data_IF_540553105043
#
_entry.id   IF_540553105043
#
_cell.length_a   1.000
_cell.length_b   1.000
_cell.length_c   1.000
_cell.angle_alpha   90.00
_cell.angle_beta   90.00
_cell.angle_gamma   90.00
#
_symmetry.space_group_name_H-M   'P 1'
#
loop_
_entity.id
_entity.type
_entity.pdbx_description
1 polymer ?
#
# COMPACT_ATOMS: atom_id res chain seq x y z
N UNK A 1 -75.60 -63.54 -47.64
CA UNK A 1 -75.20 -62.27 -47.54
C UNK A 1 -74.14 -62.35 -47.16
N UNK A 2 -72.63 -61.64 -47.26
CA UNK A 2 -71.33 -61.95 -46.76
C UNK A 2 -71.53 -60.84 -44.97
N UNK A 3 -72.06 -59.98 -44.95
CA UNK A 3 -72.07 -59.45 -43.35
C UNK A 3 -72.23 -59.98 -42.68
N UNK A 4 -73.92 -60.94 -42.61
CA UNK A 4 -74.50 -61.51 -42.01
C UNK A 4 -73.90 -63.03 -41.39
N UNK A 5 -72.64 -63.79 -42.92
CA UNK A 5 -71.69 -64.70 -42.51
C UNK A 5 -70.69 -63.86 -41.91
N UNK A 6 -70.02 -62.94 -41.72
CA UNK A 6 -69.11 -62.07 -40.62
C UNK A 6 -69.59 -62.72 -38.80
N UNK A 7 -70.70 -61.73 -39.31
CA UNK A 7 -71.57 -61.46 -38.33
C UNK A 7 -71.83 -62.86 -36.99
N UNK A 8 -72.25 -64.14 -38.01
CA UNK A 8 -72.49 -65.43 -37.52
C UNK A 8 -70.94 -66.01 -36.89
N UNK A 9 -69.82 -65.53 -37.58
CA UNK A 9 -68.35 -66.11 -37.11
C UNK A 9 -67.83 -65.21 -36.01
N UNK A 10 -68.51 -64.50 -35.88
CA UNK A 10 -67.84 -63.48 -34.43
C UNK A 10 -66.57 -62.60 -35.58
N UNK A 11 -66.71 -62.32 -36.97
CA UNK A 11 -65.89 -61.54 -37.78
C UNK A 11 -66.02 -60.31 -38.04
N UNK A 12 -67.25 -59.82 -37.66
CA UNK A 12 -68.10 -58.39 -37.98
C UNK A 12 -66.81 -57.10 -37.64
N UNK A 13 -66.51 -57.16 -36.24
CA UNK A 13 -65.32 -56.40 -36.35
C UNK A 13 -63.94 -56.35 -37.58
N UNK A 14 -63.90 -57.03 -38.24
CA UNK A 14 -63.16 -57.09 -39.10
C UNK A 14 -63.65 -56.40 -40.63
N UNK A 15 -63.22 -55.03 -41.11
CA UNK A 15 -63.67 -54.39 -42.00
C UNK A 15 -62.75 -54.28 -43.37
N UNK A 16 -62.96 -54.60 -44.29
CA UNK A 16 -61.71 -54.24 -45.39
C UNK A 16 -62.12 -53.14 -46.38
N UNK A 17 -61.81 -52.55 -46.86
CA UNK A 17 -62.45 -51.55 -48.50
C UNK A 17 -60.81 -51.72 -49.24
N UNK A 18 -60.93 -51.49 -50.36
CA UNK A 18 -59.62 -51.00 -51.33
C UNK A 18 -58.85 -50.31 -50.91
N UNK A 19 -59.00 -49.45 -49.68
CA UNK A 19 -58.23 -48.01 -49.29
C UNK A 19 -57.00 -48.88 -47.94
N UNK A 20 -57.93 -49.57 -47.03
CA UNK A 20 -57.34 -50.14 -45.90
C UNK A 20 -58.47 -50.91 -45.16
N UNK A 21 -57.50 -51.77 -44.56
CA UNK A 21 -58.44 -52.88 -43.34
C UNK A 21 -58.44 -52.43 -42.45
N UNK A 22 -59.23 -52.96 -41.16
CA UNK A 22 -59.73 -52.06 -39.56
C UNK A 22 -60.47 -52.95 -39.07
N UNK A 23 -60.10 -52.89 -38.09
CA UNK A 23 -60.37 -53.84 -36.68
C UNK A 23 -61.21 -52.56 -35.85
N UNK A 24 -62.52 -53.31 -35.52
CA UNK A 24 -63.31 -52.34 -34.64
C UNK A 24 -63.48 -53.18 -33.32
N UNK A 25 -63.58 -51.86 -32.10
CA UNK A 25 -63.22 -52.81 -30.54
C UNK A 25 -64.91 -53.33 -30.42
N UNK A 26 -65.70 -52.52 -31.15
CA UNK A 26 -67.01 -53.18 -30.96
C UNK A 26 -68.09 -53.55 -32.10
N UNK A 27 -68.70 -54.01 -32.12
CA UNK A 27 -69.76 -54.71 -33.35
C UNK A 27 -70.69 -53.19 -34.02
N UNK A 28 -71.04 -52.21 -32.94
CA UNK A 28 -71.06 -50.91 -33.16
C UNK A 28 -70.66 -49.49 -33.54
N UNK A 29 -70.97 -48.63 -33.52
CA UNK A 29 -70.77 -47.20 -33.96
C UNK A 29 -69.49 -46.99 -32.79
N UNK A 30 -68.51 -47.42 -32.95
CA UNK A 30 -67.24 -47.18 -32.05
C UNK A 30 -66.25 -46.04 -32.98
N UNK A 31 -65.95 -44.91 -32.53
CA UNK A 31 -65.39 -43.56 -33.19
C UNK A 31 -63.62 -44.46 -32.91
N UNK A 32 -63.42 -45.24 -32.50
CA UNK A 32 -62.06 -45.98 -32.85
C UNK A 32 -61.60 -47.05 -33.06
N UNK A 33 -61.06 -47.21 -33.92
CA UNK A 33 -60.28 -48.31 -34.96
C UNK A 33 -59.09 -48.63 -34.81
N UNK A 34 -58.38 -49.96 -34.54
CA UNK A 34 -57.16 -49.77 -35.15
C UNK A 34 -56.91 -50.66 -37.34
N UNK A 35 -56.23 -49.46 -38.08
CA UNK A 35 -56.36 -49.57 -39.05
C UNK A 35 -55.12 -49.66 -39.72
N UNK A 36 -54.90 -50.34 -40.94
CA UNK A 36 -53.61 -50.41 -41.98
C UNK A 36 -53.97 -50.40 -43.45
N UNK A 37 -53.29 -49.32 -43.73
CA UNK A 37 -53.38 -48.63 -45.30
C UNK A 37 -52.42 -49.75 -46.39
N UNK A 38 -52.31 -49.99 -47.58
CA UNK A 38 -51.56 -50.24 -48.76
C UNK A 38 -49.88 -49.44 -48.85
N UNK A 39 -50.19 -48.26 -48.18
CA UNK A 39 -49.20 -47.81 -47.94
C UNK A 39 -48.11 -48.02 -47.14
N UNK A 40 -48.39 -48.49 -45.83
CA UNK A 40 -47.48 -49.11 -44.93
C UNK A 40 -48.14 -48.09 -43.66
N UNK A 41 -48.74 -47.48 -43.84
CA UNK A 41 -49.76 -46.72 -42.44
C UNK A 41 -50.40 -47.76 -41.50
N UNK A 42 -50.20 -47.70 -40.25
CA UNK A 42 -50.97 -48.34 -39.53
C UNK A 42 -50.97 -47.63 -37.59
N UNK A 43 -52.00 -48.37 -36.80
CA UNK A 43 -52.18 -47.60 -35.86
C UNK A 43 -53.76 -47.62 -35.45
N UNK A 44 -53.92 -46.59 -34.46
CA UNK A 44 -55.29 -46.21 -33.80
C UNK A 44 -55.93 -44.59 -34.68
N UNK A 45 -57.32 -45.34 -35.87
CA UNK A 45 -57.20 -43.95 -36.39
C UNK A 45 -58.91 -43.91 -35.84
N UNK A 46 -59.50 -42.59 -35.37
CA UNK A 46 -60.41 -42.20 -35.09
C UNK A 46 -61.66 -41.72 -36.40
N UNK A 47 -62.51 -42.32 -36.52
CA UNK A 47 -63.48 -42.51 -37.81
C UNK A 47 -64.48 -40.83 -37.15
N UNK A 48 -64.46 -40.49 -36.55
CA UNK A 48 -65.56 -39.53 -35.76
C UNK A 48 -64.82 -38.09 -36.62
N UNK A 49 -63.30 -38.13 -35.89
CA UNK A 49 -62.24 -36.98 -36.17
C UNK A 49 -61.42 -36.71 -37.40
N UNK A 50 -61.69 -38.39 -38.14
CA UNK A 50 -60.75 -38.43 -39.07
C UNK A 50 -59.48 -38.01 -38.64
N UNK A 51 -58.87 -38.66 -37.86
CA UNK A 51 -57.20 -38.11 -37.31
C UNK A 51 -56.46 -39.26 -36.94
N UNK A 52 -55.34 -39.83 -36.71
CA UNK A 52 -54.57 -40.63 -35.96
C UNK A 52 -55.01 -40.24 -34.59
N UNK A 53 -55.06 -41.21 -33.72
CA UNK A 53 -55.23 -41.30 -32.45
C UNK A 53 -53.36 -41.70 -31.63
N UNK A 54 -52.40 -40.69 -30.74
CA UNK A 54 -51.30 -41.89 -30.56
C UNK A 54 -51.16 -42.72 -29.48
N UNK A 55 -50.42 -43.76 -29.60
CA UNK A 55 -50.44 -44.98 -28.46
C UNK A 55 -50.19 -44.07 -27.10
N UNK A 56 -51.20 -44.08 -25.82
CA UNK A 56 -51.16 -43.51 -24.94
C UNK A 56 -49.99 -43.89 -24.25
N UNK A 57 -49.06 -43.11 -23.20
CA UNK A 57 -48.16 -43.74 -22.63
C UNK A 57 -48.03 -44.63 -21.43
N UNK A 58 -49.59 -44.30 -20.87
CA UNK A 58 -50.07 -45.66 -19.46
C UNK A 58 -49.87 -47.21 -20.85
N UNK A 59 -49.82 -47.15 -21.91
CA UNK A 59 -49.76 -47.99 -22.95
C UNK A 59 -48.48 -48.65 -23.71
N UNK A 60 -47.49 -47.46 -23.28
CA UNK A 60 -46.36 -47.72 -23.36
C UNK A 60 -45.80 -46.53 -24.99
N UNK A 61 -46.68 -45.87 -25.25
CA UNK A 61 -46.68 -44.62 -26.36
C UNK A 61 -46.08 -43.51 -25.53
N UNK A 62 -46.29 -42.93 -26.56
CA UNK A 62 -45.70 -41.11 -26.63
C UNK A 62 -46.55 -40.55 -25.95
N UNK A 63 -47.90 -40.62 -26.30
CA UNK A 63 -49.26 -39.97 -26.25
C UNK A 63 -49.39 -38.88 -26.64
N UNK A 64 -48.22 -38.40 -27.78
CA UNK A 64 -48.18 -37.80 -29.15
C UNK A 64 -47.83 -37.96 -30.57
N UNK A 65 -48.85 -37.29 -31.60
CA UNK A 65 -48.36 -37.40 -32.78
C UNK A 65 -46.99 -36.65 -33.60
N UNK A 66 -47.12 -35.75 -32.94
CA UNK A 66 -45.78 -34.97 -33.33
C UNK A 66 -44.53 -34.88 -32.70
N UNK A 67 -43.32 -34.63 -32.60
CA UNK A 67 -41.68 -34.69 -32.32
C UNK A 67 -41.97 -33.85 -30.83
N UNK A 68 -42.56 -32.32 -31.22
CA UNK A 68 -42.61 -31.56 -29.91
C UNK A 68 -43.25 -32.15 -29.20
N UNK A 69 -44.48 -32.18 -28.55
CA UNK A 69 -45.46 -33.07 -27.56
C UNK A 69 -45.13 -34.39 -27.42
N UNK A 70 -44.37 -35.11 -28.11
CA UNK A 70 -43.99 -36.61 -27.79
C UNK A 70 -42.97 -36.66 -26.66
N UNK A 71 -42.00 -35.24 -26.55
CA UNK A 71 -40.80 -35.45 -26.14
C UNK A 71 -41.53 -34.40 -24.58
N UNK A 72 -42.16 -33.60 -24.39
CA UNK A 72 -43.31 -33.01 -23.15
C UNK A 72 -43.51 -34.41 -22.21
N UNK A 73 -44.16 -34.92 -23.17
CA UNK A 73 -45.27 -36.16 -22.32
C UNK A 73 -43.89 -36.95 -21.87
N UNK A 74 -42.70 -37.14 -22.60
CA UNK A 74 -42.02 -38.46 -22.09
C UNK A 74 -40.77 -37.83 -20.95
N UNK A 75 -40.85 -36.48 -20.84
CA UNK A 75 -40.05 -35.64 -20.07
C UNK A 75 -38.73 -35.46 -20.80
N UNK A 76 -38.45 -35.72 -21.75
CA UNK A 76 -37.56 -35.94 -23.08
C UNK A 76 -36.95 -34.50 -23.08
N UNK A 77 -35.62 -34.04 -23.26
CA UNK A 77 -35.23 -32.87 -23.64
C UNK A 77 -35.30 -32.53 -25.22
N UNK A 78 -35.42 -31.61 -25.63
CA UNK A 78 -35.35 -31.46 -27.54
C UNK A 78 -34.48 -32.22 -28.01
N UNK A 79 -34.41 -33.06 -28.81
CA UNK A 79 -33.28 -33.51 -29.83
C UNK A 79 -32.78 -33.26 -29.94
N UNK A 80 -31.37 -33.09 -30.00
CA UNK A 80 -30.36 -32.15 -30.73
C UNK A 80 -30.84 -31.67 -31.84
N UNK A 81 -31.39 -30.33 -32.18
CA UNK A 81 -31.39 -29.22 -32.77
C UNK A 81 -30.09 -28.36 -33.80
N UNK A 82 -29.82 -28.88 -35.13
CA UNK A 82 -28.55 -28.32 -35.73
C UNK A 82 -29.54 -26.90 -35.92
N UNK A 83 -28.70 -25.63 -35.40
CA UNK A 83 -28.78 -24.61 -35.48
C UNK A 83 -28.02 -23.99 -37.22
N UNK A 84 -28.88 -23.41 -37.77
CA UNK A 84 -28.11 -23.48 -39.10
C UNK A 84 -27.25 -22.50 -39.49
N UNK A 85 -26.35 -22.64 -40.28
CA UNK A 85 -25.14 -21.36 -40.79
C UNK A 85 -25.63 -19.84 -40.59
N UNK A 86 -25.17 -19.18 -40.55
CA UNK A 86 -25.61 -17.61 -40.89
C UNK A 86 -26.80 -17.60 -39.25
N UNK A 87 -27.04 -18.31 -38.80
CA UNK A 87 -27.86 -17.87 -37.59
C UNK A 87 -27.45 -17.01 -36.27
N UNK A 88 -27.85 -16.37 -35.92
CA UNK A 88 -27.59 -15.19 -34.65
C UNK A 88 -28.43 -16.40 -33.52
N UNK A 89 -27.47 -17.15 -33.02
CA UNK A 89 -27.34 -18.10 -31.55
C UNK A 89 -28.55 -17.57 -30.35
N UNK A 90 -28.00 -16.37 -30.32
CA UNK A 90 -28.87 -15.90 -28.93
C UNK A 90 -30.45 -15.43 -29.54
N UNK A 91 -30.72 -14.99 -30.86
CA UNK A 91 -32.02 -15.13 -30.90
C UNK A 91 -32.41 -15.90 -31.12
N UNK A 92 -32.40 -16.91 -31.65
CA UNK A 92 -32.60 -17.95 -32.01
C UNK A 92 -32.81 -19.54 -30.96
N UNK A 93 -32.31 -18.91 -30.11
CA UNK A 93 -32.76 -19.47 -28.57
C UNK A 93 -33.86 -19.17 -28.01
N UNK A 94 -34.34 -17.66 -28.32
CA UNK A 94 -35.61 -17.09 -27.58
C UNK A 94 -36.74 -17.54 -28.63
N UNK A 95 -36.59 -17.50 -29.97
CA UNK A 95 -37.47 -17.49 -31.08
C UNK A 95 -37.76 -19.38 -30.80
N UNK A 96 -37.19 -20.47 -30.91
CA UNK A 96 -37.09 -21.45 -30.71
C UNK A 96 -37.54 -21.86 -29.14
N UNK A 97 -37.74 -21.50 -28.31
CA UNK A 97 -38.26 -21.24 -26.90
C UNK A 97 -38.75 -22.53 -26.24
N UNK A 98 -37.95 -22.73 -26.65
CA UNK A 98 -37.72 -24.63 -25.91
C UNK A 98 -36.51 -24.82 -25.31
N UNK A 99 -36.40 -24.98 -23.93
CA UNK A 99 -35.22 -25.78 -23.09
C UNK A 99 -34.54 -26.94 -24.29
N UNK A 100 -33.20 -27.07 -23.80
CA UNK A 100 -33.09 -28.33 -24.63
C UNK A 100 -31.31 -28.43 -24.82
N UNK A 101 -31.13 -29.38 -25.65
CA UNK A 101 -29.45 -29.56 -26.62
C UNK A 101 -29.33 -29.01 -27.40
N UNK A 102 -28.42 -28.07 -28.15
CA UNK A 102 -28.52 -27.50 -29.61
C UNK A 102 -27.19 -27.68 -29.77
N UNK A 103 -26.92 -27.23 -31.02
CA UNK A 103 -25.57 -27.58 -31.55
C UNK A 103 -25.65 -26.68 -32.92
N UNK A 104 -24.18 -26.18 -33.23
CA UNK A 104 -24.01 -25.12 -34.64
C UNK A 104 -22.44 -25.99 -34.98
N UNK A 105 -22.36 -25.49 -36.85
CA UNK A 105 -21.50 -25.50 -36.84
C UNK A 105 -20.50 -24.42 -36.72
N UNK A 106 -19.41 -23.54 -37.05
CA UNK A 106 -18.68 -22.38 -36.93
C UNK A 106 -19.32 -21.68 -37.61
N UNK A 107 -20.33 -21.29 -38.78
CA UNK A 107 -20.53 -20.22 -39.24
C UNK A 107 -21.75 -19.87 -38.33
N UNK A 108 -21.82 -19.63 -37.36
CA UNK A 108 -23.07 -18.40 -36.57
C UNK A 108 -22.65 -17.25 -35.98
N UNK A 109 -23.13 -16.70 -35.73
CA UNK A 109 -23.55 -15.29 -34.99
C UNK A 109 -23.72 -14.98 -33.93
N UNK A 110 -22.91 -14.41 -33.04
CA UNK A 110 -23.33 -14.55 -31.47
C UNK A 110 -22.72 -15.73 -31.03
N UNK A 111 -21.92 -16.56 -31.17
CA UNK A 111 -21.17 -17.57 -30.52
C UNK A 111 -20.01 -17.37 -29.64
N UNK A 112 -19.60 -17.73 -28.86
CA UNK A 112 -18.31 -17.35 -28.29
C UNK A 112 -17.16 -16.84 -29.00
N UNK A 113 -15.91 -16.28 -28.67
CA UNK A 113 -15.12 -15.60 -29.45
C UNK A 113 -13.99 -17.14 -29.67
N UNK A 114 -13.45 -17.47 -28.95
CA UNK A 114 -12.57 -18.50 -28.82
C UNK A 114 -12.59 -19.94 -29.23
N UNK A 115 -13.41 -20.40 -30.04
CA UNK A 115 -13.67 -22.04 -30.74
C UNK A 115 -14.17 -21.82 -31.89
N UNK A 116 -13.49 -23.08 -32.63
CA UNK A 116 -13.93 -23.42 -34.11
C UNK A 116 -14.55 -24.69 -34.00
N UNK A 117 -14.33 -24.63 -35.54
CA UNK A 117 -15.63 -25.87 -35.71
C UNK A 117 -16.87 -26.02 -34.88
N UNK A 118 -17.03 -27.39 -34.28
CA UNK A 118 -18.60 -27.68 -33.81
C UNK A 118 -19.14 -26.90 -32.20
N UNK A 119 -20.04 -26.79 -32.31
CA UNK A 119 -20.71 -25.92 -31.10
C UNK A 119 -21.57 -26.53 -30.35
N UNK A 120 -21.57 -26.76 -29.21
CA UNK A 120 -22.86 -27.17 -28.37
C UNK A 120 -23.41 -26.50 -27.47
N UNK A 121 -24.49 -25.98 -27.04
CA UNK A 121 -25.75 -24.95 -26.47
C UNK A 121 -26.55 -25.96 -25.51
N UNK A 122 -26.44 -25.98 -24.45
CA UNK A 122 -27.69 -26.29 -23.39
C UNK A 122 -28.15 -25.26 -22.59
N UNK A 123 -29.51 -24.93 -22.98
CA UNK A 123 -29.95 -23.44 -22.70
C UNK A 123 -31.56 -24.00 -21.60
N UNK A 124 -31.18 -23.70 -20.54
CA UNK A 124 -32.58 -23.98 -19.42
C UNK A 124 -32.89 -22.63 -19.63
N UNK A 125 -34.16 -22.48 -20.00
CA UNK A 125 -35.07 -21.18 -19.72
C UNK A 125 -35.99 -21.61 -18.15
N UNK A 126 -35.86 -20.87 -17.41
CA UNK A 126 -36.07 -20.58 -16.02
C UNK A 126 -37.56 -19.82 -15.72
N UNK A 127 -37.43 -18.72 -16.20
CA UNK A 127 -38.81 -17.80 -16.16
C UNK A 127 -39.59 -17.34 -17.88
N UNK A 128 -40.57 -17.39 -17.95
CA UNK A 128 -41.11 -16.95 -19.18
C UNK A 128 -42.09 -15.78 -19.32
N UNK A 129 -41.79 -14.61 -20.56
CA UNK A 129 -42.73 -13.51 -20.05
C UNK A 129 -44.00 -13.52 -20.48
N UNK A 130 -44.86 -12.48 -20.44
CA UNK A 130 -46.09 -12.86 -20.79
C UNK A 130 -46.70 -12.68 -22.26
N UNK A 131 -45.71 -12.93 -22.94
CA UNK A 131 -45.75 -13.01 -24.42
C UNK A 131 -45.39 -14.87 -24.61
N UNK A 132 -45.05 -15.65 -23.55
CA UNK A 132 -44.73 -16.84 -23.18
C UNK A 132 -43.18 -16.74 -24.04
N UNK A 133 -42.55 -15.98 -23.77
CA UNK A 133 -40.90 -15.84 -24.73
C UNK A 133 -40.05 -15.99 -23.22
N UNK A 134 -38.68 -16.87 -23.37
CA UNK A 134 -37.97 -16.69 -22.77
C UNK A 134 -37.76 -15.23 -22.07
N UNK A 135 -37.58 -15.20 -20.82
CA UNK A 135 -37.40 -14.05 -19.75
C UNK A 135 -35.97 -14.09 -18.91
N UNK A 136 -36.02 -15.16 -18.12
CA UNK A 136 -34.71 -15.42 -17.22
C UNK A 136 -34.38 -16.98 -17.76
N UNK A 137 -33.26 -17.03 -17.78
CA UNK A 137 -32.58 -18.74 -18.19
C UNK A 137 -30.95 -18.58 -18.19
N UNK A 138 -30.02 -19.38 -18.88
CA UNK A 138 -28.83 -19.90 -18.63
C UNK A 138 -28.51 -20.97 -19.77
N UNK A 139 -27.44 -20.50 -20.78
CA UNK A 139 -26.89 -21.19 -21.59
C UNK A 139 -25.39 -22.20 -21.46
N UNK A 140 -25.60 -22.92 -21.41
CA UNK A 140 -23.88 -22.97 -21.26
C UNK A 140 -23.60 -23.62 -22.69
N UNK A 141 -22.53 -23.36 -23.22
CA UNK A 141 -22.20 -23.68 -24.56
C UNK A 141 -20.77 -24.35 -24.48
N UNK A 142 -20.32 -24.91 -24.89
CA UNK A 142 -19.27 -25.79 -25.40
C UNK A 142 -18.58 -26.21 -26.75
N UNK A 143 -17.26 -25.32 -27.03
CA UNK A 143 -16.99 -26.01 -28.09
C UNK A 143 -16.02 -27.01 -27.90
N UNK A 144 -15.54 -27.42 -29.87
CA UNK A 144 -15.30 -28.75 -30.06
C UNK A 144 -13.37 -28.73 -29.19
N UNK A 145 -13.25 -27.73 -28.77
CA UNK A 145 -11.85 -27.88 -27.92
C UNK A 145 -12.31 -28.22 -26.27
N UNK A 146 -12.94 -28.32 -26.09
CA UNK A 146 -13.93 -28.30 -24.48
C UNK A 146 -13.85 -27.30 -24.13
N UNK A 147 -13.73 -26.07 -24.74
CA UNK A 147 -14.11 -24.46 -23.85
C UNK A 147 -15.16 -24.27 -23.62
N UNK A 148 -15.64 -24.25 -22.24
CA UNK A 148 -16.89 -23.94 -21.57
C UNK A 148 -17.18 -22.36 -21.66
N UNK A 149 -18.24 -22.13 -21.73
CA UNK A 149 -18.76 -20.35 -22.05
C UNK A 149 -20.34 -21.01 -21.17
N UNK A 150 -20.49 -19.68 -20.26
CA UNK A 150 -21.68 -18.91 -19.94
C UNK A 150 -22.39 -18.08 -20.17
N UNK A 151 -23.77 -17.64 -20.78
CA UNK A 151 -24.60 -16.54 -20.87
C UNK A 151 -25.87 -16.47 -20.39
N UNK A 152 -26.27 -15.87 -19.55
CA UNK A 152 -27.11 -15.15 -18.44
C UNK A 152 -28.53 -14.54 -19.65
N UNK A 153 -29.55 -14.97 -19.27
CA UNK A 153 -30.80 -14.15 -19.86
C UNK A 153 -31.26 -13.32 -19.05
N UNK A 154 -31.77 -12.31 -19.02
CA UNK A 154 -32.30 -11.90 -17.70
C UNK A 154 -33.37 -10.25 -18.69
N UNK A 155 -34.60 -10.78 -17.78
CA UNK A 155 -35.73 -9.50 -18.73
C UNK A 155 -35.81 -9.53 -20.23
N UNK A 156 -35.68 -11.11 -20.57
CA UNK A 156 -35.25 -11.57 -22.21
C UNK A 156 -34.40 -10.70 -23.14
N UNK A 157 -33.48 -10.43 -22.29
CA UNK A 157 -32.05 -9.56 -23.02
C UNK A 157 -30.73 -10.81 -22.62
N UNK A 158 -29.82 -10.32 -23.37
CA UNK A 158 -28.85 -11.17 -23.33
C UNK A 158 -27.31 -9.88 -22.47
N UNK A 159 -27.66 -8.98 -21.40
CA UNK A 159 -26.97 -7.78 -21.16
C UNK A 159 -25.10 -8.04 -20.72
N UNK A 160 -24.90 -9.43 -20.35
CA UNK A 160 -23.88 -9.63 -19.91
C UNK A 160 -22.14 -9.98 -21.11
N UNK A 161 -22.84 -10.88 -22.22
CA UNK A 161 -22.61 -11.40 -23.17
C UNK A 161 -21.78 -12.38 -22.50
N UNK A 162 -20.61 -13.12 -23.34
CA UNK A 162 -20.39 -14.83 -22.86
C UNK A 162 -19.35 -14.69 -22.29
N UNK A 163 -19.43 -15.33 -21.09
CA UNK A 163 -18.13 -15.37 -19.77
C UNK A 163 -17.50 -16.73 -20.38
N UNK A 164 -16.21 -16.83 -20.29
CA UNK A 164 -15.19 -17.80 -20.26
C UNK A 164 -15.76 -19.03 -19.26
N UNK A 165 -15.35 -19.90 -19.18
CA UNK A 165 -14.99 -20.50 -18.00
C UNK A 165 -13.53 -21.65 -17.90
N UNK A 166 -12.97 -21.34 -17.83
CA UNK A 166 -12.40 -21.78 -17.52
C UNK A 166 -11.52 -22.74 -16.14
N UNK A 167 -11.56 -24.08 -16.38
CA UNK A 167 -10.97 -24.90 -15.78
C UNK A 167 -9.17 -25.29 -15.83
N UNK A 168 -8.34 -25.26 -15.19
CA UNK A 168 -7.12 -25.59 -15.04
C UNK A 168 -6.99 -26.39 -14.02
N UNK A 169 -6.49 -27.38 -13.88
CA UNK A 169 -5.75 -28.15 -12.68
C UNK A 169 -6.66 -27.66 -11.20
N UNK A 170 -8.13 -27.98 -11.36
CA UNK A 170 -8.80 -27.49 -10.37
C UNK A 170 -8.70 -26.27 -9.43
N UNK A 171 -7.40 -24.87 -9.98
CA UNK A 171 -8.03 -24.13 -9.57
C UNK A 171 -8.21 -23.25 -10.17
N UNK A 172 -9.35 -22.02 -9.79
CA UNK A 172 -10.48 -21.05 -10.19
C UNK A 172 -8.94 -20.46 -10.64
N UNK A 173 -8.93 -19.51 -12.16
CA UNK A 173 -8.45 -18.82 -12.86
C UNK A 173 -9.05 -17.31 -13.39
N UNK A 174 -8.51 -16.67 -12.45
CA UNK A 174 -9.28 -15.54 -12.74
C UNK A 174 -8.40 -14.65 -13.87
N UNK A 175 -8.14 -15.27 -15.57
CA UNK A 175 -7.42 -14.04 -16.74
C UNK A 175 -8.54 -12.68 -16.60
N UNK A 176 -7.79 -11.95 -16.93
CA UNK A 176 -7.96 -9.93 -17.25
C UNK A 176 -9.11 -9.88 -16.43
N UNK A 177 -9.03 -9.97 -14.77
CA UNK A 177 -9.78 -8.94 -14.49
C UNK A 177 -9.51 -7.54 -14.17
N UNK A 178 -11.09 -6.66 -14.40
CA UNK A 178 -11.01 -5.48 -14.54
C UNK A 178 -11.93 -4.75 -13.85
N UNK A 179 -11.36 -3.80 -13.26
CA UNK A 179 -12.39 -3.19 -11.71
C UNK A 179 -12.42 -1.84 -12.32
N UNK A 180 -13.44 -1.41 -12.44
CA UNK A 180 -14.00 0.05 -13.09
C UNK A 180 -14.59 1.10 -12.05
N UNK A 181 -14.99 2.23 -12.71
CA UNK A 181 -15.64 3.62 -11.52
C UNK A 181 -16.99 3.66 -12.39
N UNK A 182 -17.46 4.70 -12.48
CA UNK A 182 -18.30 5.24 -10.86
C UNK A 182 -19.55 6.17 -10.95
N UNK A 183 -19.65 6.31 -9.61
CA UNK A 183 -20.80 7.60 -9.23
C UNK A 183 -20.35 7.99 -7.90
N UNK A 184 -19.91 7.25 -6.47
CA UNK A 184 -19.99 7.29 -5.28
C UNK A 184 -19.03 7.22 -3.70
N UNK A 185 -17.55 7.72 -4.36
CA UNK A 185 -16.50 8.25 -3.34
C UNK A 185 -15.56 7.22 -4.05
N UNK A 186 -15.59 5.93 -3.71
CA UNK A 186 -14.95 4.60 -3.73
C UNK A 186 -14.60 3.64 -4.87
N UNK A 187 -14.16 2.99 -5.84
CA UNK A 187 -14.09 2.41 -6.68
C UNK A 187 -12.83 1.14 -6.92
N UNK A 188 -13.17 0.43 -8.14
CA UNK A 188 -12.31 -0.64 -8.38
C UNK A 188 -12.14 -1.62 -7.40
N UNK A 189 -12.99 -2.09 -6.81
CA UNK A 189 -12.78 -2.75 -5.65
C UNK A 189 -12.96 -4.52 -5.68
N UNK A 190 -11.82 -5.22 -4.64
CA UNK A 190 -11.79 -6.44 -4.31
C UNK A 190 -11.58 -6.90 -2.99
N UNK A 191 -13.23 -8.02 -2.87
CA UNK A 191 -13.71 -7.82 -1.58
C UNK A 191 -13.18 -9.50 -1.06
N UNK A 192 -12.28 -9.96 -0.25
CA UNK A 192 -12.00 -11.15 0.65
C UNK A 192 -12.80 -11.18 1.77
N UNK A 193 -14.20 -12.03 2.03
CA UNK A 193 -14.72 -12.13 3.55
C UNK A 193 -13.78 -13.57 4.26
N UNK A 194 -13.45 -13.12 5.55
CA UNK A 194 -13.39 -14.17 6.29
C UNK A 194 -14.72 -14.61 7.23
N UNK A 195 -15.28 -16.29 7.22
CA UNK A 195 -16.55 -16.58 7.06
C UNK A 195 -16.21 -17.96 8.37
N UNK A 196 -16.83 -17.52 9.42
CA UNK A 196 -16.37 -19.05 10.37
C UNK A 196 -18.04 -18.72 11.09
N UNK A 197 -18.87 -20.34 11.31
CA UNK A 197 -19.50 -20.77 11.40
C UNK A 197 -20.90 -20.39 10.74
N UNK A 198 -20.33 -20.66 9.00
CA UNK A 198 -21.70 -19.77 7.83
C UNK A 198 -21.65 -18.55 8.23
N UNK A 199 -21.36 -17.35 8.79
CA UNK A 199 -21.15 -15.92 8.85
C UNK A 199 -19.98 -14.81 8.67
N UNK A 200 -19.89 -14.12 8.07
CA UNK A 200 -19.21 -13.07 7.67
C UNK A 200 -18.85 -12.05 8.89
N UNK A 201 -17.06 -12.77 9.27
CA UNK A 201 -16.47 -11.90 10.85
C UNK A 201 -15.61 -11.05 10.22
N UNK A 202 -14.69 -10.84 9.10
CA UNK A 202 -13.83 -10.12 8.64
C UNK A 202 -13.79 -10.02 7.44
N UNK A 203 -13.29 -8.46 7.01
CA UNK A 203 -13.70 -8.06 5.29
C UNK A 203 -12.26 -7.36 5.10
N UNK A 204 -11.55 -8.07 4.15
CA UNK A 204 -10.36 -7.25 3.59
C UNK A 204 -10.49 -6.66 2.02
N UNK A 205 -10.25 -5.63 1.78
CA UNK A 205 -10.44 -5.03 0.74
C UNK A 205 -9.53 -4.01 -0.25
N UNK A 206 -9.64 -4.16 -1.03
CA UNK A 206 -8.39 -3.21 -1.95
C UNK A 206 -9.17 -2.36 -3.26
N UNK A 207 -9.07 -1.61 -2.96
CA UNK A 207 -9.75 -0.60 -4.14
C UNK A 207 -9.13 1.46 -4.33
N UNK A 208 -9.80 1.74 -4.98
CA UNK A 208 -8.78 3.07 -5.50
C UNK A 208 -10.45 4.19 -5.00
N UNK A 209 -9.79 5.08 -4.65
CA UNK A 209 -10.88 6.22 -4.67
C UNK A 209 -10.02 7.81 -4.88
N UNK A 210 -11.39 8.78 -5.22
CA UNK A 210 -11.03 9.94 -5.65
C UNK A 210 -11.66 10.87 -4.70
N UNK A 211 -10.89 11.67 -4.05
CA UNK A 211 -11.54 12.94 -2.83
C UNK A 211 -11.00 14.21 -2.56
N UNK A 212 -11.83 14.80 -2.49
CA UNK A 212 -10.99 16.09 -2.38
C UNK A 212 -9.78 16.69 -4.10
N UNK A 213 -10.03 15.92 -4.90
CA UNK A 213 -8.80 16.25 -6.16
C UNK A 213 -8.16 15.40 -6.03
N UNK A 214 -8.03 14.25 -4.80
CA UNK A 214 -6.73 13.69 -4.90
C UNK A 214 -7.01 11.98 -5.18
N UNK A 215 -6.24 11.54 -6.07
CA UNK A 215 -6.52 10.14 -6.04
C UNK A 215 -5.92 9.33 -4.78
N UNK A 216 -6.32 8.34 -4.39
CA UNK A 216 -5.70 7.33 -3.26
C UNK A 216 -6.17 5.73 -4.03
N UNK A 217 -4.97 4.97 -3.71
CA UNK A 217 -5.04 3.41 -3.49
C UNK A 217 -5.05 3.05 -2.08
N UNK A 218 -5.76 2.01 -1.75
CA UNK A 218 -6.49 1.98 -0.48
C UNK A 218 -6.91 0.33 0.25
N UNK A 219 -5.83 -0.01 0.78
CA UNK A 219 -5.84 -1.50 1.33
C UNK A 219 -6.76 -1.18 2.76
N UNK A 220 -7.86 -1.86 2.94
CA UNK A 220 -9.07 -1.84 4.00
C UNK A 220 -9.19 -3.44 5.08
N UNK A 221 -8.43 -2.67 6.08
CA UNK A 221 -9.28 -4.39 7.06
C UNK A 221 -10.39 -3.98 8.06
N UNK A 222 -11.45 -4.49 7.43
CA UNK A 222 -12.89 -4.45 8.58
C UNK A 222 -12.98 -5.91 9.58
N UNK A 223 -13.61 -5.79 10.95
CA UNK A 223 -14.16 -6.52 11.69
C UNK A 223 -15.73 -6.32 12.08
N UNK A 224 -16.04 -7.29 11.35
CA UNK A 224 -17.56 -7.15 11.20
C UNK A 224 -18.55 -7.77 12.71
N UNK A 225 -17.76 -8.01 13.76
CA UNK A 225 -18.58 -8.20 14.74
C UNK A 225 -18.20 -7.20 15.40
N UNK A 226 -17.52 -6.01 15.54
CA UNK A 226 -17.77 -4.89 16.20
C UNK A 226 -17.68 -3.50 15.48
N UNK A 227 -17.87 -3.83 14.00
CA UNK A 227 -17.78 -2.84 12.86
C UNK A 227 -16.53 -1.72 13.10
N UNK A 228 -15.32 -2.19 13.64
CA UNK A 228 -14.11 -1.76 13.28
C UNK A 228 -13.62 -1.62 12.11
N UNK A 229 -12.79 -0.56 11.83
CA UNK A 229 -12.43 -0.43 10.31
C UNK A 229 -10.92 -0.05 10.34
N UNK A 230 -9.64 -0.24 9.81
CA UNK A 230 -8.73 0.25 9.76
C UNK A 230 -8.55 0.14 7.94
N UNK A 231 -7.29 1.19 7.80
CA UNK A 231 -7.12 1.55 6.27
C UNK A 231 -6.07 2.20 6.20
N UNK A 232 -5.23 1.36 4.83
CA UNK A 232 -4.16 1.78 4.92
C UNK A 232 -3.60 2.75 3.45
N UNK A 233 -3.49 3.92 2.99
CA UNK A 233 -4.08 4.23 1.72
C UNK A 233 -2.36 4.62 1.25
N UNK A 234 -2.07 4.94 0.08
CA UNK A 234 -0.95 5.73 -0.85
C UNK A 234 -2.05 6.42 -1.12
N UNK A 235 -1.17 8.32 -1.83
CA UNK A 235 -1.96 8.85 -2.47
C UNK A 235 -1.08 9.45 -3.53
N UNK A 236 -1.67 9.86 -4.60
CA UNK A 236 -0.69 10.14 -5.61
C UNK A 236 0.27 11.27 -5.34
N UNK A 237 0.45 11.98 -4.53
CA UNK A 237 1.64 12.90 -4.07
C UNK A 237 2.55 12.48 -3.18
N UNK A 238 2.39 10.73 -3.28
CA UNK A 238 3.08 9.95 -2.38
C UNK A 238 3.26 9.58 -0.81
N UNK A 239 2.16 10.14 -0.25
CA UNK A 239 1.64 10.17 0.86
C UNK A 239 1.49 8.51 1.15
N UNK A 240 1.75 8.42 2.53
CA UNK A 240 1.29 7.16 3.49
C UNK A 240 0.52 7.53 4.88
N UNK A 241 -1.03 7.01 4.66
CA UNK A 241 -2.06 7.32 5.35
C UNK A 241 -2.29 6.03 6.49
N UNK A 242 -2.24 6.17 7.71
CA UNK A 242 -3.42 5.27 8.31
C UNK A 242 -2.14 4.37 8.39
N UNK A 243 -0.96 4.44 8.72
CA UNK A 243 0.16 3.83 9.46
C UNK A 243 0.12 4.28 11.24
N UNK A 244 -0.29 3.49 11.99
CA UNK A 244 -0.02 3.89 13.65
C UNK A 244 1.06 3.03 14.13
N UNK A 245 1.73 1.97 13.61
CA UNK A 245 2.93 1.32 14.05
C UNK A 245 3.61 0.39 12.60
N UNK A 246 5.14 0.99 12.83
CA UNK A 246 5.78 0.29 11.78
C UNK A 246 6.59 -0.99 12.73
N UNK A 247 6.23 -1.72 13.12
CA UNK A 247 6.83 -3.28 13.61
C UNK A 247 7.87 -3.66 12.62
N UNK A 248 8.99 -3.21 12.49
CA UNK A 248 9.93 -3.91 11.65
C UNK A 248 10.99 -4.56 12.93
N UNK A 249 11.97 -5.65 12.17
CA UNK A 249 13.44 -6.45 13.28
C UNK A 249 14.14 -5.13 12.30
N UNK A 250 14.01 -4.84 11.23
CA UNK A 250 15.22 -4.03 10.75
C UNK A 250 14.59 -2.97 9.73
N UNK A 251 14.71 -1.54 10.01
CA UNK A 251 13.85 -0.68 9.18
C UNK A 251 14.84 -0.04 8.05
N UNK A 252 15.47 -0.88 6.92
CA UNK A 252 16.64 -1.04 5.68
C UNK A 252 16.07 -0.06 4.59
N UNK A 253 16.27 1.33 4.98
CA UNK A 253 16.49 2.57 3.54
C UNK A 253 17.54 1.88 2.85
N UNK A 254 17.42 0.87 1.90
CA UNK A 254 18.05 0.67 1.45
C UNK A 254 18.98 1.65 0.59
N UNK A 255 19.98 1.75 -0.27
CA UNK A 255 20.65 2.42 -1.02
C UNK A 255 20.03 2.71 -2.65
N UNK A 256 20.23 3.55 -3.88
CA UNK A 256 20.68 2.54 -4.93
C UNK A 256 22.39 2.70 -4.73
N UNK A 257 22.91 3.87 -4.37
CA UNK A 257 24.20 4.12 -3.85
C UNK A 257 24.07 5.24 -2.55
N UNK A 258 23.65 4.80 -1.47
CA UNK A 258 23.08 5.51 -0.14
C UNK A 258 21.83 6.44 -0.25
N UNK A 259 20.82 6.30 0.23
CA UNK A 259 20.05 6.89 0.98
C UNK A 259 19.88 6.51 2.46
N UNK A 260 19.96 7.38 2.78
CA UNK A 260 19.26 7.64 4.59
C UNK A 260 18.10 7.69 4.29
N UNK A 261 17.52 8.31 5.28
CA UNK A 261 16.17 9.24 5.42
C UNK A 261 16.45 10.60 4.94
N UNK A 262 16.23 10.31 3.76
CA UNK A 262 16.76 11.38 2.49
C UNK A 262 15.75 12.33 2.24
N UNK A 263 15.67 13.20 3.78
CA UNK A 263 14.53 14.22 3.57
C UNK A 263 14.99 15.86 3.51
N UNK A 264 14.34 16.59 2.64
CA UNK A 264 15.23 17.88 2.44
C UNK A 264 14.55 18.59 3.61
N UNK A 265 14.05 18.30 4.43
CA UNK A 265 13.32 18.67 5.93
C UNK A 265 12.76 17.53 6.45
N UNK A 266 13.64 16.59 7.23
CA UNK A 266 13.30 15.48 8.33
C UNK A 266 12.66 15.96 9.43
N UNK A 267 11.42 15.91 9.63
CA UNK A 267 11.10 16.84 11.17
C UNK A 267 10.40 14.91 12.13
N UNK A 268 11.19 14.72 12.71
CA UNK A 268 10.71 13.60 13.57
C UNK A 268 9.58 14.56 14.60
N UNK A 269 8.79 15.12 14.26
CA UNK A 269 7.64 15.23 15.53
C UNK A 269 7.30 14.61 16.71
N UNK A 270 7.65 14.66 17.68
CA UNK A 270 6.96 13.83 18.75
C UNK A 270 5.95 14.61 19.88
N UNK A 271 5.33 14.44 20.08
CA UNK A 271 4.23 15.53 20.80
C UNK A 271 4.51 15.82 22.32
N UNK A 272 4.39 17.15 21.99
CA UNK A 272 5.10 17.93 23.72
C UNK A 272 4.52 19.48 22.98
N UNK A 273 4.51 19.89 24.67
CA UNK A 273 4.33 21.37 24.50
C UNK A 273 4.89 22.39 23.90
N UNK A 274 6.16 21.89 23.79
CA UNK A 274 6.52 22.61 22.78
C UNK A 274 7.52 21.53 22.12
N UNK A 275 7.55 21.96 20.43
CA UNK A 275 7.60 20.66 19.17
C UNK A 275 9.17 20.63 19.00
N UNK A 276 9.40 18.92 19.42
CA UNK A 276 11.14 18.96 19.44
C UNK A 276 11.24 18.64 17.62
N UNK A 277 12.26 18.94 17.40
CA UNK A 277 12.96 18.56 16.03
C UNK A 277 13.97 18.14 15.80
N UNK A 278 14.95 17.42 15.13
CA UNK A 278 16.03 16.63 15.05
C UNK A 278 15.99 17.14 13.24
N UNK A 279 16.87 18.47 12.89
CA UNK A 279 17.22 18.32 11.61
C UNK A 279 18.97 18.14 10.99
N UNK A 280 19.01 17.78 9.82
CA UNK A 280 20.05 17.73 9.14
C UNK A 280 20.17 18.33 7.67
N UNK A 281 21.10 18.66 7.28
CA UNK A 281 20.99 19.13 6.48
C UNK A 281 22.98 20.13 5.78
N UNK A 282 22.50 20.38 4.63
CA UNK A 282 24.28 20.72 4.14
C UNK A 282 24.22 21.44 2.57
N UNK A 283 25.36 22.34 2.73
CA UNK A 283 25.80 22.63 1.24
C UNK A 283 27.02 22.68 0.88
N UNK A 284 27.38 22.14 -0.36
CA UNK A 284 29.19 22.19 -0.38
C UNK A 284 30.11 23.44 -0.34
N UNK A 285 29.11 24.60 -0.59
CA UNK A 285 29.51 26.25 -0.43
C UNK A 285 29.68 26.88 1.49
N UNK A 286 29.53 26.24 2.26
CA UNK A 286 29.96 26.46 3.36
C UNK A 286 29.93 25.30 4.91
N UNK A 287 28.52 25.22 4.69
CA UNK A 287 28.76 24.22 5.76
C UNK A 287 28.12 22.63 5.12
N UNK A 288 29.11 21.77 5.35
CA UNK A 288 28.97 20.24 4.49
C UNK A 288 28.02 19.56 4.82
N UNK A 289 28.16 19.71 6.70
CA UNK A 289 26.96 18.73 6.93
C UNK A 289 26.76 19.56 8.18
N UNK A 290 25.49 19.43 8.70
CA UNK A 290 24.99 20.17 10.23
C UNK A 290 24.48 19.08 10.69
N UNK A 291 24.25 18.89 12.02
CA UNK A 291 23.09 17.94 12.84
C UNK A 291 22.84 18.82 13.86
N UNK A 292 20.91 19.16 13.96
CA UNK A 292 20.68 20.37 14.81
C UNK A 292 19.67 19.59 15.98
N UNK A 293 19.12 19.72 17.07
CA UNK A 293 18.44 19.16 17.83
C UNK A 293 17.68 20.37 18.68
N UNK A 294 16.47 21.17 18.92
CA UNK A 294 16.07 22.19 19.49
C UNK A 294 14.27 21.76 19.28
N UNK A 295 13.72 22.86 19.42
CA UNK A 295 12.34 22.86 19.81
C UNK A 295 11.91 24.45 18.46
N UNK A 296 10.68 24.10 17.84
CA UNK A 296 9.99 24.84 16.86
C UNK A 296 9.93 26.14 17.38
N UNK A 297 9.90 26.36 19.12
CA UNK A 297 9.23 27.87 19.85
C UNK A 297 10.61 28.44 20.26
N UNK A 298 12.31 27.54 20.56
CA UNK A 298 12.88 27.79 21.18
C UNK A 298 14.30 27.87 20.53
N UNK A 299 14.34 27.12 19.08
CA UNK A 299 15.44 26.88 18.68
C UNK A 299 15.89 25.91 18.95
N UNK A 300 17.02 25.89 18.31
CA UNK A 300 18.31 24.55 18.45
C UNK A 300 18.68 24.89 20.06
N UNK A 301 18.87 23.40 20.38
CA UNK A 301 19.69 23.26 21.95
C UNK A 301 21.19 22.76 21.44
N UNK A 302 21.42 22.10 20.46
CA UNK A 302 22.67 21.09 20.29
C UNK A 302 22.47 21.86 18.73
N UNK A 303 23.71 21.76 18.27
CA UNK A 303 24.18 22.43 16.65
C UNK A 303 25.85 21.39 16.90
N UNK A 304 25.80 20.60 15.77
CA UNK A 304 26.97 20.23 15.50
C UNK A 304 27.45 20.51 13.91
N UNK A 305 27.91 21.02 13.61
CA UNK A 305 28.35 20.96 11.98
C UNK A 305 30.00 21.02 11.49
N UNK A 306 30.09 20.31 10.56
CA UNK A 306 31.39 20.09 9.44
C UNK A 306 31.36 21.07 8.32
N UNK A 307 32.83 21.68 9.05
CA UNK A 307 33.01 22.85 7.95
C UNK A 307 33.45 22.70 6.42
N UNK A 308 33.60 23.62 5.61
CA UNK A 308 34.33 23.21 4.36
C UNK A 308 35.56 22.57 4.05
N UNK A 309 36.97 23.04 5.54
CA UNK A 309 38.02 22.62 5.69
C UNK A 309 38.00 21.37 6.37
N UNK A 310 36.92 20.63 6.68
CA UNK A 310 36.78 19.36 7.37
C UNK A 310 37.08 19.71 9.26
N UNK A 311 37.27 20.74 9.39
CA UNK A 311 37.14 21.51 11.47
C UNK A 311 35.67 21.00 11.18
N UNK A 312 35.01 20.50 12.69
CA UNK A 312 34.05 20.33 13.47
C UNK A 312 33.97 21.25 14.83
N UNK A 313 32.44 21.41 14.66
CA UNK A 313 32.14 22.32 15.54
C UNK A 313 31.11 21.76 16.30
N UNK A 314 30.98 22.03 17.88
CA UNK A 314 29.53 21.57 18.61
C UNK A 314 29.32 22.81 19.45
N UNK A 315 28.14 23.13 19.03
CA UNK A 315 27.84 24.62 20.13
C UNK A 315 26.60 24.60 20.36
N UNK A 316 26.58 24.49 21.89
CA UNK A 316 25.25 23.86 22.67
C UNK A 316 24.73 25.41 23.49
N UNK A 317 23.05 25.64 22.87
CA UNK A 317 22.49 26.35 23.58
C UNK A 317 21.69 26.95 24.65
N UNK A 318 22.83 26.66 25.74
CA UNK A 318 22.49 26.67 26.98
C UNK A 318 24.16 25.86 27.83
N UNK A 319 23.59 25.29 28.95
CA UNK A 319 24.44 24.95 30.42
C UNK A 319 24.90 23.35 29.80
N UNK A 320 26.22 23.53 29.58
CA UNK A 320 26.60 21.52 29.82
C UNK A 320 27.08 21.58 31.02
N UNK A 321 26.54 20.33 31.65
CA UNK A 321 27.00 19.33 32.46
C UNK A 321 27.81 18.25 31.79
N UNK A 322 28.67 17.73 32.54
CA UNK A 322 29.91 16.73 32.28
C UNK A 322 30.55 16.32 33.26
N UNK A 323 30.86 14.82 33.44
CA UNK A 323 31.58 14.62 34.89
C UNK A 323 32.96 15.02 34.63
N UNK A 324 33.65 14.91 33.19
CA UNK A 324 34.73 15.87 32.68
C UNK A 324 34.91 16.13 31.53
N UNK A 325 36.03 17.35 31.62
CA UNK A 325 36.24 17.74 29.83
C UNK A 325 38.12 17.53 29.72
N UNK A 326 38.41 16.51 29.27
CA UNK A 326 39.78 15.45 29.11
C UNK A 326 40.09 16.67 28.08
N UNK A 327 41.15 17.12 27.99
CA UNK A 327 41.80 18.26 26.89
C UNK A 327 43.15 17.02 26.41
N UNK A 328 43.39 16.76 24.72
CA UNK A 328 44.35 15.58 24.96
C UNK A 328 45.56 16.75 24.76
N UNK A 329 46.86 16.22 25.61
CA UNK A 329 47.96 16.80 26.16
C UNK A 329 49.00 15.97 25.95
N UNK A 330 49.01 15.26 25.02
CA UNK A 330 50.10 14.25 25.09
C UNK A 330 51.17 14.78 24.03
N UNK A 331 52.71 14.63 24.49
CA UNK A 331 53.59 14.84 23.47
C UNK A 331 53.91 14.39 21.99
N UNK A 332 53.41 13.27 21.90
CA UNK A 332 53.53 13.15 20.57
C UNK A 332 52.06 13.69 19.68
N UNK A 333 51.46 14.57 20.17
CA UNK A 333 50.29 15.32 19.47
C UNK A 333 50.91 16.94 19.33
N UNK A 334 52.15 17.22 19.95
CA UNK A 334 52.72 18.54 19.91
C UNK A 334 53.64 18.76 19.09
N UNK A 335 53.85 19.78 18.35
CA UNK A 335 55.16 20.24 18.11
C UNK A 335 55.75 21.86 18.38
N UNK A 336 56.52 22.32 18.17
CA UNK A 336 57.07 23.64 18.13
C UNK A 336 56.92 24.03 19.72
N UNK A 337 57.06 23.00 20.85
CA UNK A 337 57.52 23.25 22.45
C UNK A 337 58.07 24.59 22.73
N UNK A 338 57.90 25.35 22.78
CA UNK A 338 58.36 26.38 24.02
C UNK A 338 57.87 26.97 25.50
N UNK A 339 59.16 27.57 26.21
CA UNK A 339 58.49 27.82 27.36
C UNK A 339 57.69 29.27 27.41
N UNK A 340 57.06 29.21 28.03
CA UNK A 340 56.10 31.05 28.20
C UNK A 340 57.22 31.78 29.66
N UNK A 341 57.18 32.49 28.70
CA UNK A 341 58.82 33.78 29.20
C UNK A 341 58.21 34.73 29.38
N UNK A 342 58.79 35.76 30.33
CA UNK A 342 58.49 36.64 31.02
C UNK A 342 56.76 36.79 31.94
N UNK A 343 56.68 35.53 32.23
CA UNK A 343 55.37 35.27 32.80
C UNK A 343 54.91 35.97 33.74
N UNK A 344 55.18 36.29 34.58
CA UNK A 344 55.24 37.13 35.66
C UNK A 344 54.47 38.85 35.09
N UNK A 345 55.54 39.35 34.16
CA UNK A 345 54.90 40.26 33.46
C UNK A 345 53.87 40.09 32.48
N UNK A 346 53.39 38.98 32.17
CA UNK A 346 51.91 38.38 31.21
C UNK A 346 51.07 38.83 32.26
N UNK A 347 51.20 37.78 33.21
CA UNK A 347 50.13 38.37 34.33
C UNK A 347 49.81 39.78 34.96
N UNK A 348 51.08 40.06 35.22
CA UNK A 348 50.30 41.58 35.75
C UNK A 348 49.62 42.47 34.62
N UNK A 349 49.57 42.22 33.68
CA UNK A 349 48.86 42.50 32.10
C UNK A 349 47.00 42.11 32.30
N UNK A 350 47.05 41.00 32.83
CA UNK A 350 45.73 40.08 32.35
C UNK A 350 44.82 41.05 34.17
N UNK A 351 43.82 41.35 33.92
CA UNK A 351 43.14 41.85 35.55
C UNK A 351 42.22 40.69 35.13
N UNK A 352 41.97 40.72 36.92
CA UNK A 352 40.71 39.43 37.22
C UNK A 352 39.72 40.49 37.62
N UNK A 353 38.36 40.13 37.04
CA UNK A 353 36.73 41.19 36.99
C UNK A 353 36.23 40.37 37.70
N UNK A 354 34.97 40.86 38.26
CA UNK A 354 33.88 39.87 38.39
C UNK A 354 32.69 41.08 37.62
N UNK A 355 31.64 40.47 36.91
CA UNK A 355 31.21 41.15 35.88
C UNK A 355 29.30 40.66 35.91
N UNK A 356 28.38 41.63 35.68
CA UNK A 356 27.21 40.97 35.29
C UNK A 356 27.50 40.64 33.42
N UNK A 357 26.87 39.18 33.20
CA UNK A 357 26.46 39.24 31.77
C UNK A 357 25.22 39.60 31.29
N UNK A 358 25.38 40.46 30.38
CA UNK A 358 24.48 41.44 29.42
C UNK A 358 23.51 40.03 29.40
N UNK A 359 23.29 38.69 28.83
CA UNK A 359 22.41 37.52 28.45
C UNK A 359 22.01 37.16 29.53
N UNK A 360 21.81 36.58 30.76
CA UNK A 360 21.46 36.40 31.92
C UNK A 360 20.89 37.36 33.21
N UNK A 361 21.88 38.42 33.01
CA UNK A 361 22.14 39.24 34.47
C UNK A 361 22.69 38.96 35.69
N UNK A 362 23.42 37.70 35.55
CA UNK A 362 23.91 36.94 36.54
C UNK A 362 25.23 37.88 36.80
N UNK A 363 26.00 37.35 38.35
CA UNK A 363 27.25 37.92 38.72
C UNK A 363 28.01 36.99 38.11
N UNK A 364 28.91 37.11 37.41
CA UNK A 364 30.17 36.08 37.18
C UNK A 364 31.90 36.54 37.49
N UNK A 365 32.69 35.82 37.37
CA UNK A 365 34.22 36.22 37.55
C UNK A 365 34.89 35.38 37.04
N UNK A 366 36.11 36.09 36.04
CA UNK A 366 36.68 35.67 35.06
C UNK A 366 37.78 36.95 34.43
N UNK A 367 38.43 37.03 33.53
CA UNK A 367 39.47 37.76 32.54
C UNK A 367 38.45 38.09 31.61
N UNK A 368 39.14 39.58 30.90
CA UNK A 368 38.64 39.95 29.83
C UNK A 368 39.63 39.28 28.87
N UNK A 369 38.94 38.48 27.42
CA UNK A 369 39.61 37.73 26.36
C UNK A 369 40.30 38.45 25.65
N UNK A 370 40.34 39.59 25.26
CA UNK A 370 41.54 40.88 24.86
C UNK A 370 42.38 41.22 25.25
N UNK A 371 42.56 41.37 26.92
CA UNK A 371 43.84 41.07 28.07
C UNK A 371 44.49 39.95 27.35
N UNK A 372 43.76 38.74 27.53
CA UNK A 372 44.34 37.37 27.28
C UNK A 372 45.37 37.68 26.06
N UNK A 373 44.37 37.98 24.66
CA UNK A 373 44.94 38.00 23.19
C UNK A 373 45.81 38.28 23.16
N UNK A 374 46.63 39.86 24.15
CA UNK A 374 47.66 40.59 24.10
C UNK A 374 48.66 39.90 24.67
N UNK A 375 48.62 39.24 25.31
CA UNK A 375 50.04 39.21 26.21
C UNK A 375 50.03 37.02 25.81
N UNK A 376 48.99 36.38 26.10
CA UNK A 376 48.82 35.27 25.14
C UNK A 376 47.81 34.54 24.44
N UNK A 377 48.05 35.23 23.06
CA UNK A 377 47.29 34.72 22.11
C UNK A 377 46.76 33.26 22.11
N UNK A 378 47.82 32.52 22.45
CA UNK A 378 47.67 31.08 22.27
C UNK A 378 46.42 30.47 23.21
N UNK A 379 45.97 31.16 24.41
CA UNK A 379 44.87 30.75 25.03
C UNK A 379 43.91 31.92 24.58
N UNK A 380 43.65 32.51 23.65
CA UNK A 380 42.42 33.01 22.91
C UNK A 380 41.69 32.60 22.16
N UNK A 381 40.44 32.14 22.22
CA UNK A 381 39.47 32.15 21.33
C UNK A 381 38.97 32.86 20.57
N UNK A 382 37.70 32.56 19.53
CA UNK A 382 36.83 33.11 19.18
C UNK A 382 35.52 32.35 18.62
N UNK A 383 34.57 32.94 18.63
CA UNK A 383 33.22 32.03 18.18
C UNK A 383 32.28 33.02 17.53
N UNK A 384 31.11 32.57 17.05
CA UNK A 384 30.17 33.68 15.93
C UNK A 384 29.08 33.03 16.59
N UNK A 385 28.55 34.21 17.31
CA UNK A 385 26.94 34.26 17.39
C UNK A 385 26.32 34.93 16.10
N UNK A 386 25.20 33.43 15.69
CA UNK A 386 24.26 33.98 14.91
C UNK A 386 22.88 34.68 15.54
N UNK A 387 22.42 35.87 15.10
CA UNK A 387 21.22 36.01 15.34
C UNK A 387 20.10 35.86 14.45
N UNK A 388 18.80 35.23 14.40
CA UNK A 388 17.48 35.10 13.51
C UNK A 388 17.58 36.34 13.23
N UNK A 389 17.32 36.64 11.97
CA UNK A 389 16.44 38.14 12.11
C UNK A 389 15.18 37.75 10.98
N UNK A 390 14.26 38.70 11.52
CA UNK A 390 12.42 38.69 11.23
C UNK A 390 12.70 38.09 9.17
N UNK A 391 12.42 37.37 8.91
CA UNK A 391 11.57 36.90 7.85
C UNK A 391 12.68 35.87 6.96
N UNK A 392 12.08 34.89 6.17
CA UNK A 392 12.64 33.97 5.48
C UNK A 392 13.11 34.56 4.06
N UNK A 393 14.05 33.93 3.74
CA UNK A 393 14.36 34.03 2.16
C UNK A 393 13.77 33.31 1.70
N UNK A 394 13.85 33.88 -0.14
CA UNK A 394 12.86 33.46 -0.86
C UNK A 394 12.60 31.59 -0.84
N UNK A 395 13.40 30.91 -0.35
CA UNK A 395 13.63 29.68 -0.27
C UNK A 395 13.05 28.70 1.29
N UNK A 396 12.81 30.17 1.72
CA UNK A 396 12.07 29.67 3.25
C UNK A 396 13.33 29.55 4.16
N UNK A 397 14.50 29.78 4.33
CA UNK A 397 15.66 29.81 5.44
C UNK A 397 15.38 30.65 6.03
N UNK A 398 15.58 31.01 7.79
CA UNK A 398 16.01 32.14 8.68
C UNK A 398 16.77 33.04 7.73
N UNK A 399 16.94 34.45 7.43
CA UNK A 399 18.03 35.31 7.54
C UNK A 399 18.42 35.21 9.20
N UNK A 400 20.27 35.32 9.16
CA UNK A 400 20.84 35.25 10.16
C UNK A 400 22.14 36.13 9.66
N UNK A 401 22.33 37.34 10.87
CA UNK A 401 23.42 37.93 11.56
C UNK A 401 24.39 37.20 12.17
N UNK A 402 25.70 37.93 11.63
CA UNK A 402 26.70 37.46 12.64
C UNK A 402 27.53 38.29 12.71
N UNK A 403 27.74 37.69 14.30
CA UNK A 403 28.59 39.08 15.57
C UNK A 403 29.94 37.88 15.69
N UNK A 404 30.61 38.23 15.58
CA UNK A 404 32.01 37.57 15.94
C UNK A 404 32.51 37.63 17.51
N UNK A 405 32.60 36.94 19.02
CA UNK A 405 33.37 37.35 19.75
C UNK A 405 34.79 36.77 20.39
N UNK A 406 34.71 36.92 21.43
CA UNK A 406 36.39 36.38 21.79
C UNK A 406 36.19 35.57 23.02
N UNK A 407 36.80 34.48 23.07
CA UNK A 407 36.71 33.44 24.30
C UNK A 407 38.14 33.47 24.84
N UNK A 408 38.42 32.52 25.50
CA UNK A 408 39.40 32.16 26.93
C UNK A 408 39.30 30.56 27.29
N UNK A 409 40.66 30.15 26.73
CA UNK A 409 41.31 28.75 27.39
C UNK A 409 41.96 28.69 28.65
N UNK A 410 40.86 28.65 29.89
CA UNK A 410 41.56 29.09 30.82
C UNK A 410 42.64 27.65 31.32
N UNK A 411 42.41 26.50 30.56
CA UNK A 411 43.72 25.26 30.36
C UNK A 411 45.63 26.33 30.10
N UNK A 412 45.29 27.27 29.07
CA UNK A 412 46.43 27.92 28.66
C UNK A 412 46.49 29.01 30.15
N UNK A 413 45.98 29.59 30.00
CA UNK A 413 45.84 30.48 31.60
C UNK A 413 46.78 29.66 32.83
N UNK A 414 46.14 28.49 32.86
CA UNK A 414 47.08 27.89 33.41
C UNK A 414 48.38 27.82 33.54
N UNK A 415 48.75 27.13 32.33
CA UNK A 415 50.11 27.26 31.67
C UNK A 415 50.91 28.40 31.96
N UNK A 416 50.34 29.52 31.67
CA UNK A 416 50.86 30.85 32.22
C UNK A 416 50.89 30.99 33.36
N UNK A 417 50.20 30.72 34.28
CA UNK A 417 49.99 30.85 36.23
C UNK A 417 51.79 30.19 35.96
N UNK A 418 51.55 28.92 36.06
CA UNK A 418 52.78 27.63 36.51
C UNK A 418 53.76 27.95 35.81
N UNK A 419 54.29 29.10 35.30
CA UNK A 419 55.47 29.38 34.70
C UNK A 419 55.72 31.04 35.71
N UNK A 420 54.40 31.82 35.54
CA UNK A 420 54.57 32.95 36.68
C UNK A 420 55.24 32.38 37.98
N UNK A 421 54.71 31.34 38.65
CA UNK A 421 55.01 30.75 40.09
C UNK A 421 56.61 30.67 40.15
N UNK A 422 56.93 29.65 38.91
CA UNK A 422 58.59 29.39 38.68
C UNK A 422 59.55 30.93 38.86
N UNK A 423 58.83 31.43 37.76
CA UNK A 423 59.91 33.09 37.90
C UNK A 423 59.62 34.05 39.19
N UNK A 424 58.61 33.72 39.73
CA UNK A 424 58.34 34.01 41.51
C UNK A 424 59.02 33.03 42.20
N UNK A 425 59.27 31.96 42.40
CA UNK A 425 60.09 31.55 43.21
C UNK A 425 61.76 31.46 42.78
N UNK A 426 62.13 31.85 41.17
CA UNK A 426 63.81 31.93 41.13
C UNK A 426 63.62 33.56 41.82
N UNK A 427 62.62 34.10 41.77
CA UNK A 427 63.23 35.66 42.27
C UNK A 427 62.93 35.40 44.22
N UNK A 428 62.42 34.32 44.48
CA UNK A 428 62.76 35.03 45.98
C UNK A 428 63.52 34.23 46.79
N UNK A 429 64.10 32.79 45.36
CA UNK A 429 65.49 32.44 46.05
C UNK A 429 66.74 33.39 46.15
N UNK A 430 66.29 34.02 45.16
CA UNK A 430 66.98 35.06 44.91
C UNK A 430 67.58 36.12 45.76
N UNK A 431 66.21 36.75 46.05
CA UNK A 431 66.04 37.71 47.44
C UNK A 431 66.44 36.81 48.76
N UNK A 432 66.14 35.55 48.94
CA UNK A 432 66.90 35.02 50.06
C UNK A 432 68.49 34.85 50.43
N UNK A 433 68.71 34.15 49.29
CA UNK A 433 70.30 34.34 49.23
C UNK A 433 70.95 35.67 49.21
N UNK A 434 70.47 36.88 48.65
CA UNK A 434 71.00 38.39 49.06
C UNK A 434 70.77 38.63 50.37
N UNK A 435 69.90 38.27 51.15
CA UNK A 435 69.25 38.58 52.41
C UNK A 435 70.15 38.27 53.32
N UNK A 436 70.66 37.12 53.33
CA UNK A 436 70.93 35.69 53.55
C UNK A 436 72.68 36.44 53.48
N UNK A 437 73.26 37.48 52.38
CA UNK A 437 74.80 37.60 52.29
C UNK A 437 75.05 38.64 52.69
N UNK A 438 73.95 39.84 52.86
CA UNK A 438 73.42 41.28 53.86
C UNK A 438 73.89 40.51 54.90
N UNK A 439 73.36 39.76 55.48
CA UNK A 439 73.12 39.32 56.96
C UNK A 439 74.59 38.86 57.97
N UNK A 440 75.25 38.23 56.36
CA UNK A 440 76.84 38.09 56.95
C UNK A 440 77.61 38.95 56.80
N UNK A 441 77.47 40.24 56.17
CA UNK A 441 78.19 41.23 56.01
C UNK A 441 77.72 42.03 56.93
N UNK A 442 76.88 41.96 57.50
CA UNK A 442 76.22 43.10 58.83
C UNK A 442 77.30 42.42 59.82
N UNK A 443 77.27 40.56 60.19
CA UNK A 443 78.19 40.18 60.99
C UNK A 443 79.33 40.58 61.41
N UNK A 444 80.14 40.91 59.67
CA UNK A 444 81.23 41.34 59.99
C UNK A 444 81.77 42.53 60.10
N UNK A 445 80.94 43.88 59.37
CA UNK A 445 80.90 45.20 60.08
C UNK A 445 80.58 45.21 61.58
N UNK A 446 79.77 44.58 62.21
CA UNK A 446 79.78 44.71 63.60
C UNK A 446 81.05 43.96 64.70
N UNK A 447 81.58 42.85 63.68
CA UNK A 447 82.98 42.49 64.46
C UNK A 447 84.10 43.14 64.10
N UNK A 448 83.76 44.30 63.01
CA UNK A 448 84.96 45.37 62.89
C UNK A 448 84.53 46.31 63.53
N UNK A 449 83.14 46.92 64.26
CA UNK A 449 82.87 47.95 64.51
C UNK A 449 83.22 47.51 66.42
N UNK A 450 83.09 46.27 67.25
CA UNK A 450 83.74 45.88 68.12
C UNK A 450 84.67 45.89 68.52
N UNK A 451 85.83 45.83 67.37
CA UNK A 451 87.41 45.87 67.49
C UNK A 451 87.62 47.15 67.16
N UNK A 452 87.28 48.51 67.45
CA UNK A 452 87.58 49.60 67.63
C UNK A 452 87.51 50.38 68.84
#
# INVERSE_FOLDING_TARGET
DVDTVKQNIGLDRFKQSPSETMIYPSSGQNPYRITIRPNGDWGTWRDDTGTWEPLKIVAGGTGATNKKDARLNLNIPAAYKIIPDGTNILGWLIENNESGVFSSGENVINKPADGHGWWTYNFKIHLRNQEGKPDFGVVEATSAANIMYIIVLTNGQWPHGWFKIVRENDNVQLRDLKLTQYDTGFSGHLELYNIQNNNPKGLTQLYNEFQDGVLKTTLRTGNLENNRNSYLQWDENGSLWGVVNILSNDLYFGPHSVRKLHTRHGTLLVDGTATPYYYTFGNPDGRRSVTEFGTVEDGWIFYGQVNRDLSKQLDVNGVVNASAFNQASDRDLKENIEVISNAIDRVRAIGGYTYTLKENGMPHAGVIAQEVRDVLPEASGSFTKYVDLPGPTQDGTPLREEERFYSVDYAGITALLVQAFKEMDEKITKLEEQQKQIDELKELVQKLLDNK
#
